data_IF_906576636446
#
_entry.id   IF_906576636446
#
_cell.length_a   1.000
_cell.length_b   1.000
_cell.length_c   1.000
_cell.angle_alpha   90.00
_cell.angle_beta   90.00
_cell.angle_gamma   90.00
#
_symmetry.space_group_name_H-M   'P 1'
#
loop_
_entity.id
_entity.type
_entity.pdbx_description
1 polymer ?
#
# COMPACT_ATOMS: atom_id res chain seq x y z
N UNK A 1 4.07 9.78 10.02
CA UNK A 1 2.72 9.06 10.98
C UNK A 1 1.89 10.46 11.99
N UNK A 2 0.79 10.59 12.20
CA UNK A 2 -0.30 11.32 12.57
C UNK A 2 0.40 11.29 14.31
N UNK A 3 0.12 12.70 14.83
CA UNK A 3 -0.18 12.96 16.23
C UNK A 3 -0.83 11.56 16.48
N UNK A 4 -1.82 11.59 16.64
CA UNK A 4 -3.07 10.74 17.19
C UNK A 4 -2.92 9.84 17.63
N UNK A 5 -1.62 9.01 17.00
CA UNK A 5 -1.42 7.16 17.04
C UNK A 5 -0.38 6.96 17.68
N UNK A 6 -0.21 6.25 18.72
CA UNK A 6 1.12 5.64 19.43
C UNK A 6 1.97 4.94 18.08
N UNK A 7 1.71 4.36 17.35
CA UNK A 7 2.64 3.70 16.45
C UNK A 7 1.69 3.57 15.42
N UNK A 8 2.91 3.20 14.10
CA UNK A 8 2.41 3.06 12.85
C UNK A 8 1.51 2.18 12.48
N UNK A 9 1.29 0.89 13.56
CA UNK A 9 0.71 -0.06 13.14
C UNK A 9 -0.96 0.03 13.78
N UNK A 10 -1.36 1.12 14.59
CA UNK A 10 -2.44 1.82 14.88
C UNK A 10 -2.90 2.84 13.81
N UNK A 11 -2.02 3.25 13.61
CA UNK A 11 -2.34 4.29 12.09
C UNK A 11 -2.88 3.59 10.98
N UNK A 12 -2.23 2.75 10.24
CA UNK A 12 -2.78 1.32 9.23
C UNK A 12 -4.36 1.14 9.40
N UNK A 13 -4.07 0.37 10.96
CA UNK A 13 -5.54 0.15 11.41
C UNK A 13 -6.55 0.29 11.33
N UNK A 14 -6.62 2.07 11.52
CA UNK A 14 -7.53 3.23 11.49
C UNK A 14 -8.01 3.28 10.52
N UNK A 15 -6.99 3.44 9.13
CA UNK A 15 -6.77 3.88 7.44
C UNK A 15 -7.98 2.85 7.21
N UNK A 16 -7.16 1.38 7.19
CA UNK A 16 -8.05 0.17 6.88
C UNK A 16 -9.59 0.45 7.44
N UNK A 17 -9.73 0.49 8.83
CA UNK A 17 -11.42 0.30 9.27
C UNK A 17 -12.21 1.49 8.72
N UNK A 18 -11.77 2.95 8.56
CA UNK A 18 -12.44 4.10 7.65
C UNK A 18 -12.37 3.78 6.46
N UNK A 19 -11.79 3.17 5.63
CA UNK A 19 -11.77 2.77 3.88
C UNK A 19 -13.09 1.63 4.63
N UNK A 20 -12.95 0.58 5.10
CA UNK A 20 -14.38 -0.29 5.44
C UNK A 20 -15.80 0.36 5.22
N UNK A 21 -15.44 1.73 6.51
CA UNK A 21 -16.64 2.13 6.78
C UNK A 21 -17.37 3.19 5.37
N UNK A 22 -16.13 3.34 4.98
CA UNK A 22 -16.42 4.23 3.58
C UNK A 22 -17.05 3.61 2.65
N UNK A 23 -17.30 1.88 2.61
CA UNK A 23 -17.81 1.53 1.99
C UNK A 23 -16.89 0.48 1.21
N UNK A 24 -15.72 0.47 1.74
CA UNK A 24 -14.65 -0.87 1.16
C UNK A 24 -15.01 -2.34 1.01
N UNK A 25 -14.26 -2.80 -0.10
CA UNK A 25 -15.06 -4.03 -0.45
C UNK A 25 -13.79 -5.58 0.16
N UNK A 26 -14.88 -6.32 1.20
CA UNK A 26 -14.11 -7.40 1.62
C UNK A 26 -14.64 -8.79 1.39
N UNK A 27 -13.85 -9.55 1.12
CA UNK A 27 -13.88 -11.05 0.73
C UNK A 27 -14.82 -11.72 1.55
N UNK A 28 -15.55 -12.51 1.14
CA UNK A 28 -16.74 -12.75 2.23
C UNK A 28 -16.04 -14.14 2.78
N UNK A 29 -15.09 -14.10 3.80
CA UNK A 29 -14.46 -14.85 4.90
C UNK A 29 -14.27 -14.67 6.45
N UNK A 30 -15.07 -15.81 6.97
CA UNK A 30 -15.61 -15.32 8.42
C UNK A 30 -14.48 -14.80 9.04
N UNK A 31 -13.56 -15.89 9.06
CA UNK A 31 -12.48 -15.67 9.60
C UNK A 31 -11.61 -14.53 9.68
N UNK A 32 -11.57 -13.74 8.47
CA UNK A 32 -11.07 -11.90 8.67
C UNK A 32 -12.03 -11.20 9.08
N UNK A 33 -13.71 -11.64 9.47
CA UNK A 33 -14.79 -11.47 9.87
C UNK A 33 -14.05 -10.70 11.31
N UNK A 34 -13.83 -12.41 11.81
CA UNK A 34 -13.70 -12.62 13.29
C UNK A 34 -12.07 -12.01 13.68
N UNK A 35 -11.01 -11.75 12.64
CA UNK A 35 -10.58 -11.04 13.03
C UNK A 35 -10.22 -9.36 12.97
N UNK A 36 -11.01 -8.90 12.31
CA UNK A 36 -11.81 -7.83 12.08
C UNK A 36 -12.36 -7.60 13.48
N UNK A 37 -12.69 -8.02 14.14
CA UNK A 37 -14.05 -7.04 15.16
C UNK A 37 -13.70 -7.65 16.63
N UNK A 38 -12.28 -8.44 16.31
CA UNK A 38 -11.63 -9.43 17.90
C UNK A 38 -10.78 -7.75 18.72
N UNK A 39 -10.13 -6.99 17.50
CA UNK A 39 -9.09 -5.90 18.41
C UNK A 39 -9.56 -4.87 18.61
N UNK A 40 -9.36 -4.52 19.91
CA UNK A 40 -9.64 -3.47 20.28
C UNK A 40 -8.49 -1.98 20.36
N UNK A 41 -8.90 -1.17 20.87
CA UNK A 41 -7.55 -0.10 20.85
C UNK A 41 -8.26 0.70 22.53
N UNK A 42 -6.74 1.42 22.71
CA UNK A 42 -6.55 1.57 23.75
C UNK A 42 -5.92 3.36 23.91
N UNK A 43 -6.20 4.38 25.18
CA UNK A 43 -6.14 5.70 24.99
C UNK A 43 -4.86 5.59 25.98
N UNK A 44 -3.62 5.60 25.51
CA UNK A 44 -2.43 6.00 26.35
C UNK A 44 -1.49 7.42 26.04
N UNK A 45 -1.78 7.88 27.16
CA UNK A 45 -0.97 9.64 26.92
C UNK A 45 -1.36 10.50 25.59
N UNK A 46 -3.07 10.66 25.10
CA UNK A 46 -3.01 11.47 24.39
C UNK A 46 -3.66 10.58 23.24
N UNK A 47 -2.83 9.26 22.65
CA UNK A 47 -3.17 8.47 21.65
C UNK A 47 -3.62 7.71 21.69
N UNK A 48 -4.02 7.15 20.41
CA UNK A 48 -4.52 5.42 19.87
C UNK A 48 -3.46 4.45 20.31
N UNK A 49 -3.55 3.35 20.83
CA UNK A 49 -2.96 2.17 20.80
C UNK A 49 -3.73 1.25 20.21
N UNK A 50 -3.64 0.36 19.84
CA UNK A 50 -3.99 -0.68 19.18
C UNK A 50 -3.67 -1.64 20.02
N UNK A 51 -4.83 -3.05 20.36
CA UNK A 51 -4.62 -3.75 21.09
C UNK A 51 -2.93 -4.98 20.32
N UNK A 52 -2.34 -4.92 21.22
CA UNK A 52 -1.09 -6.37 20.98
C UNK A 52 -1.15 -7.28 20.40
N UNK A 53 -0.96 -8.12 19.43
CA UNK A 53 -1.36 -9.19 18.42
C UNK A 53 -0.94 -10.31 19.19
N UNK A 54 -0.22 -10.50 20.36
CA UNK A 54 -0.04 -11.43 21.67
C UNK A 54 -1.27 -11.48 22.36
N UNK A 55 -2.16 -10.54 22.70
CA UNK A 55 -3.25 -10.10 23.46
C UNK A 55 -4.64 -10.32 22.23
N UNK A 56 -4.12 -10.08 21.50
CA UNK A 56 -5.12 -10.75 20.60
C UNK A 56 -5.62 -11.83 19.96
N UNK A 57 -4.42 -12.74 19.80
CA UNK A 57 -3.98 -14.17 19.76
C UNK A 57 -4.74 -14.99 20.89
N UNK A 58 -4.08 -14.38 22.63
CA UNK A 58 -4.37 -15.09 23.60
C UNK A 58 -6.04 -15.12 23.37
N UNK A 59 -6.84 -14.04 23.02
CA UNK A 59 -8.50 -14.00 22.67
C UNK A 59 -9.07 -14.79 22.02
N UNK A 60 -8.44 -14.73 20.87
CA UNK A 60 -9.03 -15.50 19.64
C UNK A 60 -8.65 -16.86 19.41
N UNK A 61 -7.42 -17.24 19.74
CA UNK A 61 -7.15 -18.46 19.66
C UNK A 61 -6.47 -18.94 18.95
N UNK A 62 -6.03 -17.98 17.65
CA UNK A 62 -5.58 -18.17 16.78
C UNK A 62 -5.02 -16.36 16.23
N UNK A 63 -3.61 -16.09 15.25
CA UNK A 63 -3.32 -15.03 14.91
C UNK A 63 -3.94 -14.51 14.42
N UNK A 64 -4.34 -13.04 14.19
CA UNK A 64 -5.01 -12.07 13.22
C UNK A 64 -3.97 -11.54 11.85
N UNK A 65 -3.68 -12.89 11.29
CA UNK A 65 -2.81 -12.93 10.15
C UNK A 65 -3.29 -11.86 9.27
N UNK A 66 -4.90 -12.37 8.58
CA UNK A 66 -5.37 -11.69 7.49
C UNK A 66 -5.34 -10.33 7.93
N UNK A 67 -6.31 -9.99 8.84
CA UNK A 67 -6.50 -8.55 9.17
C UNK A 67 -5.00 -7.63 9.52
N UNK A 68 -3.98 -8.39 9.70
CA UNK A 68 -2.47 -7.50 9.58
C UNK A 68 -2.35 -7.34 8.41
N UNK A 69 -2.80 -8.33 7.47
CA UNK A 69 -2.02 -8.71 6.03
C UNK A 69 -2.70 -6.95 5.67
N UNK A 70 -3.82 -7.41 5.57
CA UNK A 70 -4.73 -6.04 4.80
C UNK A 70 -4.34 -4.71 5.17
N UNK A 71 -3.96 -4.86 6.72
CA UNK A 71 -3.70 -3.74 7.40
C UNK A 71 -2.44 -2.99 6.37
N UNK A 72 -1.79 -3.90 6.62
CA UNK A 72 -0.32 -3.80 5.51
C UNK A 72 -0.58 -2.89 3.84
N UNK A 73 -1.46 -3.48 3.46
CA UNK A 73 -1.65 -2.67 2.08
C UNK A 73 -2.26 -1.37 2.47
N UNK A 74 -2.41 -0.95 3.84
CA UNK A 74 -2.60 1.01 3.70
C UNK A 74 -0.81 1.58 4.60
N UNK A 75 -0.11 0.13 4.62
CA UNK A 75 1.10 1.06 5.24
C UNK A 75 1.82 1.93 4.30
N UNK A 76 0.95 2.35 3.21
CA UNK A 76 1.68 3.74 2.25
C UNK A 76 0.67 3.97 1.85
N UNK A 77 0.65 5.39 1.63
CA UNK A 77 -0.52 6.53 1.33
C UNK A 77 -0.61 5.71 -0.47
N UNK A 78 -1.61 5.52 -1.41
CA UNK A 78 -1.81 5.33 -2.31
C UNK A 78 -1.24 6.99 -3.40
N UNK A 79 -0.01 7.02 -3.89
CA UNK A 79 0.35 7.90 -4.30
C UNK A 79 -0.54 7.87 -5.88
N UNK A 80 -1.25 9.15 -5.89
CA UNK A 80 -1.94 9.24 -7.26
C UNK A 80 -1.05 9.03 -8.32
N UNK A 81 -1.49 8.49 -9.65
CA UNK A 81 -0.34 8.44 -10.45
C UNK A 81 -0.24 9.56 -11.03
N UNK A 82 0.58 10.40 -11.91
CA UNK A 82 0.62 11.64 -11.65
C UNK A 82 0.64 11.72 -13.20
N UNK A 83 -0.02 10.45 -14.19
CA UNK A 83 -0.50 10.43 -15.41
C UNK A 83 -0.84 12.01 -15.87
N UNK A 84 -1.01 13.02 -15.15
CA UNK A 84 -2.07 14.21 -15.65
C UNK A 84 -0.71 15.28 -15.53
N UNK A 85 0.30 15.12 -14.31
CA UNK A 85 1.28 15.96 -14.69
C UNK A 85 2.38 15.64 -15.43
N UNK A 86 2.91 14.96 -15.80
CA UNK A 86 3.97 14.47 -16.29
C UNK A 86 3.62 14.82 -18.08
N UNK A 87 2.86 15.87 -18.38
CA UNK A 87 2.30 15.89 -19.84
C UNK A 87 3.40 17.84 -20.03
N UNK A 88 4.44 17.84 -18.72
CA UNK A 88 5.28 18.84 -19.07
C UNK A 88 6.93 18.83 -18.97
N UNK A 89 7.01 18.75 -20.12
CA UNK A 89 8.77 18.97 -20.91
C UNK A 89 9.17 17.37 -20.72
N UNK A 90 8.87 16.37 -21.09
CA UNK A 90 9.65 15.39 -21.53
C UNK A 90 11.19 16.24 -22.63
N UNK A 91 12.07 16.25 -21.86
CA UNK A 91 13.63 16.78 -22.72
C UNK A 91 13.80 15.51 -23.40
N UNK A 92 13.84 16.45 -24.78
CA UNK A 92 14.32 15.70 -26.11
C UNK A 92 15.32 14.99 -25.82
N UNK A 93 14.77 13.44 -25.25
CA UNK A 93 16.05 12.08 -25.55
C UNK A 93 16.49 12.00 -26.81
N UNK A 94 18.03 12.09 -27.02
CA UNK A 94 18.37 12.56 -28.23
C UNK A 94 18.66 10.63 -28.87
N UNK A 95 17.99 10.20 -29.23
CA UNK A 95 18.10 9.18 -30.03
C UNK A 95 18.99 8.92 -31.04
N UNK A 96 20.06 9.36 -31.30
CA UNK A 96 21.30 8.84 -32.26
C UNK A 96 21.67 7.83 -32.79
N UNK A 97 20.38 6.87 -32.61
CA UNK A 97 20.35 5.26 -32.78
C UNK A 97 19.85 5.20 -34.33
N UNK A 98 20.77 5.19 -35.38
CA UNK A 98 20.62 4.54 -36.76
C UNK A 98 21.28 3.28 -37.09
N UNK A 99 19.80 2.44 -37.05
CA UNK A 99 20.28 0.99 -37.28
C UNK A 99 21.08 0.96 -38.68
N UNK A 100 20.80 1.84 -39.79
CA UNK A 100 21.89 1.51 -40.79
C UNK A 100 23.11 2.06 -40.68
N UNK A 101 23.63 2.49 -39.68
CA UNK A 101 25.23 3.42 -40.16
C UNK A 101 26.18 1.96 -39.79
N UNK A 102 25.74 0.88 -39.49
CA UNK A 102 26.52 -0.37 -38.85
C UNK A 102 26.32 -1.22 -40.25
N UNK A 103 27.43 -1.76 -41.05
CA UNK A 103 27.42 -3.16 -41.69
C UNK A 103 26.16 -2.72 -43.18
N UNK A 104 26.82 -3.12 -43.88
CA UNK A 104 26.21 -2.97 -45.64
C UNK A 104 26.28 -1.73 -46.12
N UNK A 105 27.89 -0.94 -46.97
CA UNK A 105 27.86 -0.32 -48.10
C UNK A 105 28.28 -1.28 -48.63
N UNK A 106 28.16 -2.20 -49.03
CA UNK A 106 28.71 -3.02 -50.29
C UNK A 106 28.39 -2.46 -51.35
N UNK A 107 29.64 -2.74 -51.89
CA UNK A 107 29.89 -1.76 -53.59
C UNK A 107 29.13 -2.43 -54.52
N UNK A 108 27.63 -1.16 -54.60
CA UNK A 108 26.93 -1.04 -55.78
C UNK A 108 27.35 0.30 -56.38
N UNK A 109 28.16 0.32 -57.15
CA UNK A 109 27.88 1.03 -58.77
C UNK A 109 29.31 0.69 -59.38
N UNK A 110 28.47 0.59 -60.67
CA UNK A 110 29.23 0.22 -61.75
C UNK A 110 29.84 1.36 -62.69
#
# INVERSE_FOLDING_TARGET
MDKRYKNRRAEIWFEMAEWIKRGGALPNLPELVAELVTPTYTFNGGKFQLEEKDQIKRRLGRSPDLADALACTFAMPDMPNDIAGQRGSVGKVKTDFDPYQGAYGGDYDR
#
